data_IF_692016161262
#
_entry.id   IF_692016161262
#
_cell.length_a   1.000
_cell.length_b   1.000
_cell.length_c   1.000
_cell.angle_alpha   90.00
_cell.angle_beta   90.00
_cell.angle_gamma   90.00
#
_symmetry.space_group_name_H-M   'P 1'
#
loop_
_entity.id
_entity.type
_entity.pdbx_description
1 polymer ?
#
# COMPACT_ATOMS: atom_id res chain seq x y z
N UNK A 1 15.82 65.39 68.24
CA UNK A 1 17.00 65.55 67.05
C UNK A 1 17.21 65.02 66.18
N UNK A 2 17.08 64.34 64.89
CA UNK A 2 17.25 63.35 63.69
C UNK A 2 18.77 63.49 63.70
N UNK A 3 19.32 62.63 64.10
CA UNK A 3 20.85 62.40 62.95
C UNK A 3 20.23 61.85 62.17
N UNK A 4 21.20 62.00 60.70
CA UNK A 4 21.40 61.39 59.38
C UNK A 4 21.30 59.58 60.01
N UNK A 5 20.30 59.35 58.96
CA UNK A 5 20.43 57.57 59.10
C UNK A 5 22.10 57.06 58.61
N UNK A 6 22.63 56.82 59.81
CA UNK A 6 24.06 55.91 59.06
C UNK A 6 23.57 54.22 58.53
N UNK A 7 24.53 53.47 57.83
CA UNK A 7 24.12 52.50 57.19
C UNK A 7 23.63 51.35 58.46
N UNK A 8 24.39 51.31 59.10
CA UNK A 8 24.45 50.62 60.58
C UNK A 8 22.88 50.19 61.21
N UNK A 9 22.23 52.42 61.05
CA UNK A 9 20.96 52.35 61.62
C UNK A 9 20.10 51.79 61.12
N UNK A 10 20.06 51.81 59.46
CA UNK A 10 19.30 51.56 58.14
C UNK A 10 19.18 49.89 58.34
N UNK A 11 20.54 49.10 58.70
CA UNK A 11 20.41 47.79 58.81
C UNK A 11 19.94 47.40 59.83
N UNK A 12 19.89 47.94 60.58
CA UNK A 12 19.40 47.17 62.19
C UNK A 12 17.89 47.46 62.14
N UNK A 13 17.66 48.97 61.49
CA UNK A 13 15.73 48.92 60.85
C UNK A 13 15.37 47.63 60.02
N UNK A 14 16.31 47.20 58.74
CA UNK A 14 15.73 46.43 58.23
C UNK A 14 15.55 44.91 58.66
N UNK A 15 16.59 44.67 60.15
CA UNK A 15 16.93 43.61 60.72
C UNK A 15 15.22 43.07 61.49
N UNK A 16 15.04 44.43 62.30
CA UNK A 16 13.58 44.18 63.04
C UNK A 16 12.33 44.45 62.00
N UNK A 17 12.23 44.33 61.05
CA UNK A 17 11.30 44.27 60.34
C UNK A 17 11.67 42.98 58.73
N UNK A 18 12.67 42.34 59.61
CA UNK A 18 12.49 40.90 59.51
C UNK A 18 12.97 40.54 57.69
N UNK A 19 13.60 41.97 56.98
CA UNK A 19 14.53 42.08 55.56
C UNK A 19 15.68 41.23 55.51
N UNK A 20 16.05 40.15 55.44
CA UNK A 20 17.20 39.18 55.21
C UNK A 20 17.67 39.04 53.73
N UNK A 21 16.53 38.75 52.87
CA UNK A 21 17.30 38.96 51.41
C UNK A 21 16.92 39.96 50.57
N UNK A 22 18.26 39.95 49.24
CA UNK A 22 18.30 40.93 48.45
C UNK A 22 18.29 42.20 48.66
N UNK A 23 18.82 42.68 49.81
CA UNK A 23 19.74 43.43 50.34
C UNK A 23 20.64 44.54 49.39
N UNK A 24 20.89 45.52 48.58
CA UNK A 24 21.01 46.58 48.14
C UNK A 24 22.12 47.39 49.00
N UNK A 25 23.04 46.74 49.41
CA UNK A 25 23.79 47.07 50.12
C UNK A 25 24.37 48.93 49.80
N UNK A 26 24.81 48.77 48.39
CA UNK A 26 25.32 49.78 47.84
C UNK A 26 24.47 51.37 47.65
N UNK A 27 23.13 50.64 47.59
CA UNK A 27 21.76 51.82 48.20
C UNK A 27 22.19 52.16 49.03
N UNK A 28 22.20 51.83 50.16
CA UNK A 28 22.50 51.91 51.53
C UNK A 28 23.55 53.31 51.65
N UNK A 29 24.39 52.71 51.41
CA UNK A 29 25.77 53.37 51.57
C UNK A 29 25.82 54.96 50.68
N UNK A 30 24.65 54.97 49.70
CA UNK A 30 24.50 56.40 49.17
C UNK A 30 23.54 56.86 49.45
N UNK A 31 22.79 56.38 50.02
CA UNK A 31 21.88 56.97 50.99
C UNK A 31 22.36 57.52 52.29
N UNK A 32 23.21 57.38 52.99
CA UNK A 32 24.06 57.24 54.37
C UNK A 32 24.94 58.95 53.66
N UNK A 33 25.23 59.21 52.43
CA UNK A 33 26.39 59.69 51.78
C UNK A 33 25.05 61.21 51.70
N UNK A 34 24.51 60.36 50.37
CA UNK A 34 23.32 61.51 49.68
C UNK A 34 21.89 61.12 49.97
N UNK A 35 21.30 62.08 51.57
CA UNK A 35 20.20 61.51 51.83
C UNK A 35 18.98 62.42 50.59
N UNK A 36 17.77 61.46 50.79
CA UNK A 36 17.38 61.54 49.19
C UNK A 36 16.15 61.10 50.60
N UNK A 37 15.13 62.22 50.93
CA UNK A 37 14.05 62.92 51.94
C UNK A 37 12.97 62.61 50.71
N UNK A 38 11.98 62.04 51.55
CA UNK A 38 9.90 62.08 51.10
C UNK A 38 9.91 61.44 50.15
N UNK A 39 10.95 60.53 49.60
CA UNK A 39 10.57 59.57 48.19
C UNK A 39 11.00 58.01 48.90
N UNK A 40 10.05 57.17 48.26
CA UNK A 40 10.25 55.56 48.27
C UNK A 40 11.17 55.15 47.59
N UNK A 41 12.26 54.49 48.32
CA UNK A 41 13.56 54.06 47.19
C UNK A 41 13.59 52.14 48.13
N UNK A 42 13.53 51.96 46.68
CA UNK A 42 13.48 50.16 46.66
C UNK A 42 14.97 50.08 47.30
N UNK A 43 15.62 49.24 48.63
CA UNK A 43 16.54 49.02 49.34
C UNK A 43 16.65 47.49 49.25
N UNK A 44 15.41 46.81 48.79
CA UNK A 44 15.75 45.60 49.19
C UNK A 44 14.71 44.67 47.76
N UNK A 45 15.18 43.49 47.54
CA UNK A 45 14.10 42.96 46.17
C UNK A 45 14.16 41.16 46.64
N UNK A 46 13.20 40.84 46.69
CA UNK A 46 12.65 39.40 46.62
C UNK A 46 12.97 38.72 44.96
N UNK A 47 13.44 37.95 44.82
CA UNK A 47 13.45 37.01 43.73
C UNK A 47 11.77 36.94 43.39
N UNK A 48 10.90 36.68 42.32
CA UNK A 48 9.90 36.61 42.38
C UNK A 48 9.61 34.94 42.10
N UNK A 49 8.95 34.16 42.35
CA UNK A 49 8.56 32.49 41.69
C UNK A 49 8.35 32.63 39.82
N UNK A 50 8.67 31.50 39.46
CA UNK A 50 8.19 31.41 38.12
C UNK A 50 7.74 29.94 37.93
N UNK A 51 5.94 30.00 37.32
CA UNK A 51 5.22 28.85 37.53
C UNK A 51 5.74 28.02 36.31
N UNK A 52 5.63 27.06 36.47
CA UNK A 52 6.13 25.49 35.39
C UNK A 52 5.29 25.64 34.00
N UNK A 53 5.49 25.18 33.15
CA UNK A 53 4.59 25.05 31.81
C UNK A 53 4.03 24.22 31.60
N UNK A 54 2.73 24.33 31.58
CA UNK A 54 1.83 22.86 31.00
C UNK A 54 2.22 22.12 30.32
N UNK A 55 2.33 20.66 30.06
CA UNK A 55 2.63 19.72 29.14
C UNK A 55 1.48 20.23 28.20
N UNK A 56 2.27 20.10 26.88
CA UNK A 56 1.32 20.31 25.56
C UNK A 56 1.30 18.99 24.74
N UNK A 57 0.66 18.97 23.40
CA UNK A 57 0.83 17.69 22.67
C UNK A 57 0.50 18.40 21.17
N UNK A 58 1.34 17.44 19.84
CA UNK A 58 0.88 18.06 19.14
C UNK A 58 0.69 16.73 17.92
N UNK A 59 -0.46 16.62 17.18
CA UNK A 59 -1.08 15.28 16.82
C UNK A 59 -0.18 15.58 15.18
N UNK A 60 0.64 14.53 14.91
CA UNK A 60 1.35 14.76 13.33
C UNK A 60 0.70 14.72 11.75
N UNK A 61 -0.78 14.10 12.30
CA UNK A 61 -1.72 13.87 11.07
C UNK A 61 -2.66 14.26 11.21
N UNK A 62 -3.56 14.13 9.64
CA UNK A 62 -5.06 15.10 9.62
C UNK A 62 -6.44 15.42 10.77
N UNK A 63 -6.33 15.88 11.46
CA UNK A 63 -7.45 15.58 12.54
C UNK A 63 -8.95 16.20 11.70
N UNK A 64 -8.46 17.05 10.97
CA UNK A 64 -9.55 18.21 10.17
C UNK A 64 -10.60 16.83 9.63
N UNK A 65 -11.98 17.13 9.27
CA UNK A 65 -12.87 16.72 8.88
C UNK A 65 -13.37 17.13 7.29
N UNK A 66 -12.34 18.47 7.10
CA UNK A 66 -12.68 19.15 6.33
C UNK A 66 -11.92 19.15 4.90
N UNK A 67 -11.98 17.95 4.39
CA UNK A 67 -11.45 17.61 3.04
C UNK A 67 -12.18 18.30 1.81
N UNK A 68 -10.33 18.99 1.49
CA UNK A 68 -11.06 20.13 -0.29
C UNK A 68 -10.40 19.20 -1.23
N UNK A 69 -10.50 18.93 -2.23
CA UNK A 69 -10.27 19.00 -3.52
C UNK A 69 -8.88 18.94 -3.34
N UNK A 70 -7.66 18.33 -3.98
CA UNK A 70 -6.01 18.51 -4.14
C UNK A 70 -6.00 19.28 -5.29
N UNK A 71 -5.32 20.27 -5.15
CA UNK A 71 -4.84 20.75 -6.65
C UNK A 71 -3.36 20.36 -7.28
N UNK A 72 -3.47 19.56 -8.11
CA UNK A 72 -1.85 19.32 -8.56
C UNK A 72 -1.27 19.99 -9.05
N UNK A 73 -0.16 19.80 -9.62
CA UNK A 73 1.09 20.35 -9.62
C UNK A 73 1.01 21.41 -11.05
N UNK A 74 -0.13 21.13 -11.70
CA UNK A 74 -0.50 21.34 -13.03
C UNK A 74 -1.32 22.77 -13.01
N UNK A 75 -1.89 23.15 -12.08
CA UNK A 75 -2.83 23.67 -11.08
C UNK A 75 -4.68 23.55 -11.74
N UNK A 76 -4.37 22.08 -11.77
CA UNK A 76 -5.72 21.42 -12.02
C UNK A 76 -6.12 20.66 -10.81
N UNK A 77 -7.58 21.00 -10.22
CA UNK A 77 -8.19 20.38 -9.53
C UNK A 77 -8.65 18.98 -9.31
N UNK A 78 -8.19 18.03 -8.50
CA UNK A 78 -8.69 16.61 -8.28
C UNK A 78 -9.53 16.45 -7.63
N UNK A 79 -11.02 16.13 -8.08
CA UNK A 79 -11.98 16.21 -7.21
C UNK A 79 -12.00 15.07 -6.86
N UNK A 80 -11.54 13.85 -6.97
CA UNK A 80 -11.57 12.22 -7.02
C UNK A 80 -10.20 11.67 -5.50
N UNK A 81 -9.08 12.44 -5.11
CA UNK A 81 -8.22 12.64 -4.26
C UNK A 81 -8.85 13.71 -3.39
N UNK A 82 -9.85 13.24 -2.42
CA UNK A 82 -10.08 13.79 -1.12
C UNK A 82 -9.14 13.81 0.50
N UNK A 83 -8.32 13.13 0.22
CA UNK A 83 -6.87 12.70 1.24
C UNK A 83 -7.63 12.12 2.96
N UNK A 84 -8.68 11.34 2.40
CA UNK A 84 -9.87 11.32 3.53
C UNK A 84 -8.89 10.02 4.22
N UNK A 85 -8.54 9.44 3.99
CA UNK A 85 -7.50 8.58 5.02
C UNK A 85 -5.84 8.82 5.17
N UNK A 86 -5.70 8.72 7.08
CA UNK A 86 -4.54 8.73 7.17
C UNK A 86 -3.67 7.73 7.49
N UNK A 87 -3.25 7.23 6.47
CA UNK A 87 -2.08 6.06 6.22
C UNK A 87 -0.75 6.14 7.22
N UNK A 88 -1.06 5.16 7.75
CA UNK A 88 0.39 5.24 8.61
C UNK A 88 0.75 3.80 8.66
N UNK A 89 2.41 3.65 8.76
CA UNK A 89 2.99 2.22 8.92
C UNK A 89 3.31 2.31 10.36
N UNK A 90 3.92 1.06 10.41
CA UNK A 90 4.26 0.63 11.63
C UNK A 90 5.81 1.64 12.07
N UNK A 91 6.15 1.57 13.35
CA UNK A 91 7.04 2.60 13.78
C UNK A 91 6.76 4.02 13.52
N UNK A 92 5.97 4.64 12.66
CA UNK A 92 5.61 5.92 12.18
C UNK A 92 5.17 7.24 13.67
N UNK A 93 6.18 7.98 13.48
CA UNK A 93 5.57 8.80 14.67
C UNK A 93 3.81 9.66 14.25
N UNK A 94 3.04 9.73 15.50
CA UNK A 94 1.58 10.29 15.41
C UNK A 94 1.27 11.17 16.35
N UNK A 95 2.20 11.47 17.26
CA UNK A 95 1.46 12.79 18.22
C UNK A 95 3.45 13.01 18.62
N UNK A 96 3.85 14.14 18.99
CA UNK A 96 4.56 14.94 19.86
C UNK A 96 3.80 15.16 21.16
N UNK A 97 4.84 15.18 22.43
CA UNK A 97 4.58 15.07 23.45
C UNK A 97 5.57 16.31 24.30
N UNK A 98 5.16 17.58 25.13
CA UNK A 98 6.12 18.63 25.22
C UNK A 98 5.93 18.19 27.05
N UNK A 99 6.37 18.10 27.67
CA UNK A 99 6.55 17.45 29.43
C UNK A 99 6.55 19.00 29.83
N UNK A 100 5.36 18.56 31.02
CA UNK A 100 5.53 20.01 31.72
C UNK A 100 6.99 20.11 32.62
N UNK A 101 7.20 21.43 32.90
CA UNK A 101 8.20 21.76 33.64
C UNK A 101 7.78 22.23 34.47
N UNK A 102 9.21 22.03 35.61
CA UNK A 102 8.62 22.65 37.53
C UNK A 102 8.93 24.02 37.35
N UNK A 103 8.60 24.55 38.11
CA UNK A 103 8.89 26.12 38.64
C UNK A 103 10.05 26.36 39.22
N UNK A 104 10.58 27.33 39.48
CA UNK A 104 11.37 28.08 40.17
C UNK A 104 10.98 28.81 40.88
N UNK A 105 11.44 28.07 42.43
CA UNK A 105 11.10 29.05 43.95
C UNK A 105 11.34 30.40 44.10
N UNK A 106 10.58 30.97 44.37
CA UNK A 106 10.86 32.58 44.46
C UNK A 106 10.91 32.53 46.09
N UNK A 107 11.57 34.31 46.19
CA UNK A 107 12.10 34.59 47.73
C UNK A 107 11.73 35.70 48.10
N UNK A 108 10.77 35.80 49.00
CA UNK A 108 10.46 37.20 49.54
C UNK A 108 12.01 37.74 50.71
N UNK A 109 11.32 39.11 50.62
CA UNK A 109 12.47 40.19 50.99
C UNK A 109 12.86 39.86 52.53
N UNK A 110 11.79 38.87 53.35
CA UNK A 110 12.13 38.28 54.46
C UNK A 110 12.40 37.02 54.58
N UNK A 111 13.29 36.51 53.43
CA UNK A 111 13.58 34.88 53.40
C UNK A 111 12.72 34.20 53.15
N UNK A 112 11.72 34.22 53.15
CA UNK A 112 10.32 33.13 52.92
C UNK A 112 10.43 32.37 51.31
N UNK A 113 10.07 31.09 51.44
CA UNK A 113 10.16 30.80 49.96
C UNK A 113 8.48 30.67 49.63
N UNK A 114 8.84 31.17 48.16
CA UNK A 114 6.91 31.12 47.33
C UNK A 114 7.47 30.15 46.65
N UNK A 115 6.62 29.03 46.89
CA UNK A 115 6.67 28.00 46.20
C UNK A 115 6.03 28.11 44.72
N UNK A 116 6.41 27.63 43.68
CA UNK A 116 5.84 28.04 42.27
C UNK A 116 4.73 26.95 42.14
N UNK A 117 4.04 26.85 41.08
CA UNK A 117 2.68 26.20 40.42
C UNK A 117 3.30 25.13 39.37
N UNK A 118 3.10 23.80 39.59
CA UNK A 118 3.97 22.79 38.58
C UNK A 118 2.99 22.69 37.61
N UNK A 119 3.59 22.80 36.44
CA UNK A 119 3.12 22.23 35.20
C UNK A 119 2.02 21.29 34.56
N UNK A 120 1.21 21.27 34.62
CA UNK A 120 0.16 20.35 34.46
C UNK A 120 0.65 19.06 33.51
N UNK A 121 0.46 18.07 33.65
CA UNK A 121 0.73 17.43 32.68
C UNK A 121 0.06 17.05 31.25
N UNK A 122 0.47 16.83 30.13
CA UNK A 122 -0.41 16.16 29.11
C UNK A 122 -1.08 15.43 29.31
N UNK A 123 -2.95 15.31 28.35
CA UNK A 123 -3.64 14.77 28.57
C UNK A 123 -3.16 13.02 27.98
N UNK A 124 -3.66 11.95 28.30
CA UNK A 124 -3.50 10.30 28.21
C UNK A 124 -3.90 10.40 26.94
N UNK A 125 -3.02 10.21 25.91
CA UNK A 125 -3.10 10.32 24.21
C UNK A 125 -3.31 8.64 23.47
N UNK A 126 -2.95 8.01 24.72
CA UNK A 126 -2.93 6.61 23.82
C UNK A 126 -3.95 5.41 23.66
N UNK A 127 -4.11 5.29 22.54
CA UNK A 127 -5.30 4.44 22.33
C UNK A 127 -4.64 3.03 21.77
N UNK A 128 -5.55 2.18 20.94
CA UNK A 128 -4.93 1.10 20.50
C UNK A 128 -3.93 0.97 19.36
N UNK A 129 -3.03 0.00 19.21
CA UNK A 129 -1.91 -0.44 18.08
C UNK A 129 -0.74 1.48 18.10
N UNK A 130 -0.86 1.74 18.98
CA UNK A 130 -0.16 2.49 20.20
C UNK A 130 1.05 2.52 20.90
N UNK A 131 2.42 3.43 20.69
CA UNK A 131 3.24 3.33 21.96
C UNK A 131 3.80 4.34 22.10
N UNK A 132 3.97 4.27 23.62
CA UNK A 132 4.53 5.77 23.78
C UNK A 132 5.85 5.93 24.13
N UNK A 133 6.77 6.24 23.72
CA UNK A 133 8.04 6.22 23.30
C UNK A 133 8.76 7.26 23.98
N UNK A 134 10.44 7.24 24.14
CA UNK A 134 11.06 8.52 24.38
C UNK A 134 10.88 8.94 25.64
N UNK A 135 10.80 8.34 26.32
CA UNK A 135 10.23 8.52 28.09
C UNK A 135 8.92 9.61 27.99
N UNK A 136 8.67 9.19 27.01
CA UNK A 136 7.17 9.28 26.85
C UNK A 136 6.54 11.41 26.05
N UNK A 137 7.78 11.45 25.37
CA UNK A 137 7.88 12.46 24.45
C UNK A 137 6.86 12.52 23.06
N UNK A 138 6.79 11.42 22.69
CA UNK A 138 6.58 10.67 21.33
C UNK A 138 5.35 9.06 21.20
N UNK A 139 4.35 9.41 20.89
CA UNK A 139 3.51 8.15 20.04
C UNK A 139 3.92 7.72 18.69
N UNK A 140 4.22 6.73 18.66
CA UNK A 140 4.10 6.14 17.44
C UNK A 140 3.36 4.70 17.27
N UNK A 141 2.88 4.59 15.71
CA UNK A 141 1.88 3.42 15.66
C UNK A 141 3.02 1.83 15.57
N UNK A 142 2.08 0.96 15.95
CA UNK A 142 2.62 -0.26 16.32
C UNK A 142 2.40 -1.17 15.42
N UNK A 143 1.43 -0.71 14.62
CA UNK A 143 1.04 -1.47 13.25
C UNK A 143 1.13 -0.86 12.03
N UNK A 144 0.69 -1.06 10.60
CA UNK A 144 0.31 -0.45 9.28
C UNK A 144 -1.39 -0.13 9.55
N UNK A 145 -1.76 0.61 9.36
CA UNK A 145 -3.17 0.89 9.30
C UNK A 145 -3.51 2.39 8.56
N UNK A 146 -4.76 2.88 9.68
CA UNK A 146 -4.93 4.07 9.32
C UNK A 146 -5.06 4.93 10.99
N UNK A 147 -4.51 6.13 11.08
CA UNK A 147 -4.22 6.72 12.25
C UNK A 147 -6.24 7.66 12.63
N UNK A 148 -6.58 7.09 13.72
CA UNK A 148 -8.09 8.42 13.95
C UNK A 148 -8.12 8.57 15.47
N UNK A 149 -8.11 10.10 15.78
CA UNK A 149 -8.20 10.57 17.04
C UNK A 149 -9.75 10.86 17.72
N UNK A 150 -10.03 9.85 18.28
CA UNK A 150 -11.50 9.18 18.75
C UNK A 150 -11.38 9.46 20.37
N UNK A 151 -12.49 10.29 21.06
CA UNK A 151 -12.46 9.97 21.97
C UNK A 151 -11.07 10.74 23.13
N UNK A 152 -10.12 11.37 22.78
CA UNK A 152 -9.02 12.47 23.49
C UNK A 152 -7.84 10.88 23.34
N UNK A 153 -7.88 9.92 22.24
CA UNK A 153 -7.00 9.14 22.09
C UNK A 153 -6.72 8.85 20.58
N UNK A 154 -5.41 8.17 20.23
CA UNK A 154 -5.09 8.29 18.84
C UNK A 154 -4.75 6.43 18.95
N UNK A 155 -5.78 6.42 18.00
CA UNK A 155 -6.07 4.36 17.54
C UNK A 155 -5.51 4.51 16.19
N UNK A 156 -4.44 3.41 16.36
CA UNK A 156 -4.03 2.89 14.73
C UNK A 156 -5.19 1.83 14.21
N UNK A 157 -6.16 1.80 13.23
CA UNK A 157 -6.91 0.56 12.88
C UNK A 157 -5.96 -0.24 11.93
N UNK A 158 -6.31 -0.89 11.28
CA UNK A 158 -6.15 -1.97 10.24
C UNK A 158 -7.35 -2.13 9.45
N UNK A 159 -8.62 -1.78 10.08
CA UNK A 159 -9.13 -1.69 8.99
C UNK A 159 -10.07 -0.83 8.73
N UNK A 160 -10.63 -0.03 7.87
CA UNK A 160 -10.98 1.54 7.72
C UNK A 160 -12.65 0.67 7.07
N UNK A 161 -13.31 1.94 7.73
CA UNK A 161 -15.00 1.77 7.71
C UNK A 161 -15.31 2.83 6.93
N UNK A 162 -16.18 2.36 5.85
CA UNK A 162 -16.72 3.77 4.89
C UNK A 162 -18.03 3.34 5.06
N UNK A 163 -19.12 4.10 5.92
CA UNK A 163 -20.21 4.35 6.07
C UNK A 163 -21.32 4.93 5.60
N UNK A 164 -21.07 4.51 4.14
CA UNK A 164 -21.73 5.03 2.80
C UNK A 164 -21.36 4.42 1.84
N UNK A 165 -21.81 5.19 0.76
CA UNK A 165 -21.20 5.17 -0.83
C UNK A 165 -19.93 5.79 -0.86
N UNK A 166 -19.45 5.05 -2.12
CA UNK A 166 -18.08 5.52 -2.56
C UNK A 166 -18.16 6.48 -3.48
N UNK A 167 -18.46 8.17 -3.63
CA UNK A 167 -19.23 9.03 -4.37
C UNK A 167 -17.91 10.16 -4.34
N UNK A 168 -19.13 11.56 -4.70
CA UNK A 168 -18.34 12.67 -4.96
C UNK A 168 -17.99 13.09 -3.18
N UNK A 169 -18.47 12.62 -2.67
CA UNK A 169 -18.07 12.99 -0.91
C UNK A 169 -16.78 12.84 -0.38
N UNK A 170 -16.65 11.36 -0.90
CA UNK A 170 -15.50 9.98 -0.05
C UNK A 170 -14.13 9.96 -1.16
N UNK A 171 -14.38 10.79 -2.84
CA UNK A 171 -13.35 10.51 -3.20
C UNK A 171 -12.83 8.76 -3.32
N UNK A 172 -11.88 9.04 -4.16
CA UNK A 172 -10.71 7.66 -4.40
C UNK A 172 -10.62 7.20 -2.55
N UNK A 173 -10.63 6.17 -2.70
CA UNK A 173 -9.91 5.68 -1.26
C UNK A 173 -8.67 4.51 -1.57
N UNK A 174 -7.80 5.16 -0.63
CA UNK A 174 -6.18 4.33 -0.77
C UNK A 174 -5.71 4.05 0.62
N UNK A 175 -5.91 2.64 1.27
CA UNK A 175 -5.46 1.91 2.46
C UNK A 175 -4.90 1.38 2.12
N UNK A 176 -3.77 1.46 3.59
CA UNK A 176 -2.19 0.21 3.67
C UNK A 176 -2.73 -0.86 4.58
N UNK A 177 -3.43 -0.31 4.99
CA UNK A 177 -5.08 -1.70 5.78
C UNK A 177 -5.50 -2.35 4.63
N UNK A 178 -6.58 -2.87 5.84
CA UNK A 178 -8.07 -3.48 4.98
C UNK A 178 -9.00 -2.48 5.10
N UNK A 179 -9.98 -2.45 3.85
CA UNK A 179 -11.67 -1.50 3.73
C UNK A 179 -12.23 -2.15 3.66
N UNK A 180 -13.60 -1.78 4.60
CA UNK A 180 -14.85 -2.23 4.41
C UNK A 180 -16.05 -1.07 4.26
N UNK A 181 -16.39 -1.50 2.93
CA UNK A 181 -17.36 -0.51 2.32
C UNK A 181 -18.90 -1.00 2.62
N UNK A 182 -19.64 0.08 3.64
CA UNK A 182 -20.83 -0.41 3.82
C UNK A 182 -21.97 -0.21 2.34
N UNK A 183 -21.83 0.65 1.87
CA UNK A 183 -22.36 1.18 0.59
C UNK A 183 -22.14 1.04 -0.74
N UNK A 184 -22.45 1.32 -1.60
CA UNK A 184 -22.01 1.12 -2.97
C UNK A 184 -20.95 1.72 -3.36
N UNK A 185 -19.95 1.39 -4.59
CA UNK A 185 -18.81 2.24 -5.10
C UNK A 185 -19.14 2.73 -6.47
N UNK A 186 -19.77 4.21 -6.52
CA UNK A 186 -20.44 4.51 -7.60
C UNK A 186 -19.09 4.77 -8.68
N UNK A 187 -20.14 4.75 -10.18
CA UNK A 187 -18.98 4.86 -11.22
C UNK A 187 -17.86 6.14 -11.41
N UNK A 188 -16.62 5.89 -11.92
CA UNK A 188 -15.30 6.93 -12.26
C UNK A 188 -14.65 6.95 -10.58
N UNK A 189 -14.87 6.29 -9.61
CA UNK A 189 -13.90 6.11 -8.48
C UNK A 189 -13.41 5.00 -8.67
N UNK A 190 -12.17 5.08 -7.94
CA UNK A 190 -11.22 4.05 -7.47
C UNK A 190 -10.88 3.75 -5.66
N UNK A 191 -11.07 2.17 -5.58
CA UNK A 191 -10.52 1.94 -4.05
C UNK A 191 -9.78 1.04 -3.99
N UNK A 192 -8.42 1.57 -3.16
CA UNK A 192 -7.03 0.60 -3.15
C UNK A 192 -6.84 0.13 -1.91
N UNK A 193 -6.66 -1.27 -1.69
CA UNK A 193 -6.24 -1.48 -0.37
C UNK A 193 -4.65 -2.48 -1.11
N UNK A 194 -3.92 -2.60 0.30
CA UNK A 194 -3.01 -3.32 0.08
C UNK A 194 -3.14 -4.95 0.78
N UNK A 195 -4.36 -4.61 2.13
CA UNK A 195 -4.99 -5.89 2.64
C UNK A 195 -5.94 -5.98 1.78
N UNK A 196 -6.94 -6.28 2.68
CA UNK A 196 -8.27 -6.99 1.74
C UNK A 196 -9.96 -5.88 1.72
N UNK A 197 -10.44 -6.19 0.62
CA UNK A 197 -11.99 -5.34 0.38
C UNK A 197 -12.77 -6.31 0.57
N UNK A 198 -13.91 -5.52 1.62
CA UNK A 198 -15.00 -6.31 1.59
C UNK A 198 -15.93 -5.38 1.19
N UNK A 199 -16.97 -5.39 0.44
CA UNK A 199 -18.41 -4.32 -0.10
C UNK A 199 -19.83 -5.23 0.08
N UNK A 200 -20.18 -4.25 0.77
CA UNK A 200 -21.69 -4.49 0.78
C UNK A 200 -22.67 -4.45 0.19
N UNK A 201 -22.27 -3.47 -0.92
CA UNK A 201 -23.32 -3.12 -1.49
C UNK A 201 -22.90 -3.36 -3.12
N UNK A 202 -23.04 -2.81 -4.52
CA UNK A 202 -22.44 -3.10 -5.76
C UNK A 202 -21.66 -1.96 -6.31
N UNK A 203 -20.94 -2.74 -7.20
CA UNK A 203 -19.70 -1.79 -8.06
C UNK A 203 -20.35 -1.66 -9.06
N UNK A 204 -20.22 -0.23 -9.63
CA UNK A 204 -20.83 0.40 -11.14
C UNK A 204 -19.51 1.02 -11.93
N UNK A 205 -18.96 0.50 -12.47
CA UNK A 205 -17.95 1.35 -13.56
C UNK A 205 -17.13 1.69 -12.72
N UNK A 206 -16.27 1.12 -12.01
CA UNK A 206 -14.95 1.46 -11.04
C UNK A 206 -14.12 0.74 -10.82
N UNK A 207 -13.14 1.12 -10.44
CA UNK A 207 -11.68 0.38 -10.22
C UNK A 207 -11.42 -0.06 -8.68
N UNK A 208 -11.29 -1.47 -8.94
CA UNK A 208 -10.90 -2.06 -7.33
C UNK A 208 -9.64 -2.71 -7.60
N UNK A 209 -8.84 -2.49 -6.35
CA UNK A 209 -7.26 -3.18 -6.43
C UNK A 209 -7.09 -3.97 -4.82
N UNK A 210 -7.17 -4.84 -5.03
CA UNK A 210 -6.65 -5.43 -3.56
C UNK A 210 -5.23 -6.03 -3.95
N UNK A 211 -4.55 -5.92 -2.51
CA UNK A 211 -3.55 -6.71 -2.13
C UNK A 211 -3.76 -7.83 -1.50
N UNK A 212 -4.91 -7.96 -0.99
CA UNK A 212 -5.41 -9.27 -0.58
C UNK A 212 -6.41 -10.04 -0.94
N UNK A 213 -8.01 -10.43 -0.41
CA UNK A 213 -8.92 -11.07 -0.69
C UNK A 213 -9.74 -9.76 -0.98
N UNK A 214 -10.68 -10.35 -1.91
CA UNK A 214 -12.26 -9.44 -2.15
C UNK A 214 -13.06 -10.06 -1.65
N UNK A 215 -14.22 -9.76 -0.75
CA UNK A 215 -15.74 -9.69 -0.92
C UNK A 215 -16.63 -8.90 -1.17
N UNK A 216 -17.49 -8.97 -2.46
CA UNK A 216 -18.27 -8.48 -2.57
C UNK A 216 -19.52 -9.46 -2.03
N UNK A 217 -20.53 -8.80 -1.22
CA UNK A 217 -21.98 -9.25 -0.85
C UNK A 217 -23.12 -8.96 -2.44
N UNK A 218 -22.30 -8.37 -3.11
CA UNK A 218 -23.67 -7.76 -4.82
C UNK A 218 -22.21 -8.65 -5.51
N UNK A 219 -22.55 -7.59 -6.51
CA UNK A 219 -21.98 -8.37 -7.88
C UNK A 219 -20.99 -6.72 -8.51
N UNK A 220 -20.68 -6.90 -9.19
CA UNK A 220 -19.95 -5.93 -10.26
C UNK A 220 -20.89 -5.73 -11.61
N UNK A 221 -20.19 -4.41 -12.09
CA UNK A 221 -20.80 -4.12 -13.74
C UNK A 221 -20.24 -3.06 -14.10
N UNK A 222 -19.74 -3.17 -15.53
CA UNK A 222 -18.56 -2.36 -16.26
C UNK A 222 -17.22 -1.81 -15.34
N UNK A 223 -16.72 -2.98 -14.89
CA UNK A 223 -15.57 -2.49 -13.78
C UNK A 223 -14.28 -3.05 -13.95
N UNK A 224 -13.19 -2.48 -13.55
CA UNK A 224 -12.26 -3.12 -13.57
C UNK A 224 -11.49 -3.75 -12.35
N UNK A 225 -11.09 -5.34 -12.19
CA UNK A 225 -10.97 -5.42 -10.72
C UNK A 225 -9.84 -6.55 -10.28
N UNK A 226 -8.93 -5.65 -9.70
CA UNK A 226 -7.84 -6.77 -9.82
C UNK A 226 -7.47 -7.34 -8.24
N UNK A 227 -7.08 -8.11 -8.00
CA UNK A 227 -7.34 -9.34 -6.92
C UNK A 227 -6.29 -10.01 -6.40
N UNK A 228 -5.65 -9.77 -5.57
CA UNK A 228 -4.26 -10.90 -5.05
C UNK A 228 -4.93 -11.94 -4.61
N UNK A 229 -5.14 -11.76 -3.64
CA UNK A 229 -5.84 -13.29 -3.04
C UNK A 229 -7.13 -13.53 -3.68
N UNK A 230 -8.04 -14.66 -2.98
CA UNK A 230 -9.62 -15.08 -3.35
C UNK A 230 -10.46 -14.14 -3.78
N UNK A 231 -11.07 -14.07 -5.03
CA UNK A 231 -12.09 -13.41 -5.00
C UNK A 231 -13.55 -14.43 -4.65
N UNK A 232 -14.28 -13.93 -4.13
CA UNK A 232 -16.24 -13.73 -3.68
C UNK A 232 -17.16 -12.88 -4.15
N UNK A 233 -18.11 -13.27 -4.87
CA UNK A 233 -18.75 -12.60 -5.28
C UNK A 233 -20.46 -13.19 -5.61
N UNK A 234 -21.54 -12.19 -5.97
CA UNK A 234 -22.68 -12.53 -6.84
C UNK A 234 -22.69 -12.73 -8.00
N UNK A 235 -21.98 -11.38 -8.90
CA UNK A 235 -21.96 -11.35 -10.10
C UNK A 235 -20.59 -10.53 -10.89
N UNK A 236 -20.90 -11.13 -11.61
CA UNK A 236 -19.38 -10.12 -12.76
C UNK A 236 -20.52 -9.54 -13.93
N UNK A 237 -20.96 -8.75 -14.61
CA UNK A 237 -20.90 -8.30 -15.89
C UNK A 237 -20.19 -7.24 -16.64
N UNK A 238 -20.08 -7.55 -17.77
CA UNK A 238 -19.52 -6.21 -18.78
C UNK A 238 -18.34 -5.84 -18.14
N UNK A 239 -17.34 -6.69 -17.06
CA UNK A 239 -15.74 -6.35 -16.60
C UNK A 239 -14.62 -7.09 -16.77
N UNK A 240 -13.44 -6.55 -16.31
CA UNK A 240 -12.59 -6.59 -16.75
C UNK A 240 -11.85 -7.56 -15.11
N UNK A 241 -11.78 -8.94 -14.89
CA UNK A 241 -11.17 -9.63 -13.57
C UNK A 241 -10.16 -10.36 -13.29
N UNK A 242 -8.97 -9.61 -12.57
CA UNK A 242 -8.18 -10.51 -12.82
C UNK A 242 -7.33 -10.69 -11.68
N UNK A 243 -7.73 -11.65 -10.63
CA UNK A 243 -7.47 -12.74 -9.84
C UNK A 243 -6.66 -13.82 -9.64
N UNK A 244 -5.23 -13.39 -8.86
CA UNK A 244 -4.06 -14.78 -8.67
C UNK A 244 -4.69 -15.83 -7.83
N UNK A 245 -6.07 -15.76 -6.99
CA UNK A 245 -6.46 -16.73 -6.18
C UNK A 245 -7.44 -17.61 -6.88
N UNK A 246 -8.54 -17.98 -6.08
CA UNK A 246 -9.48 -18.64 -6.38
C UNK A 246 -10.64 -17.47 -6.88
N UNK A 247 -11.44 -17.82 -7.66
CA UNK A 247 -13.10 -17.33 -8.49
C UNK A 247 -13.90 -18.40 -7.86
N UNK A 248 -15.07 -17.25 -6.74
CA UNK A 248 -16.05 -17.99 -6.58
C UNK A 248 -17.34 -16.80 -6.71
N UNK A 249 -18.22 -17.63 -7.47
CA UNK A 249 -19.33 -16.52 -7.54
C UNK A 249 -20.51 -17.50 -8.08
N UNK A 250 -21.86 -16.24 -8.15
CA UNK A 250 -23.43 -17.02 -8.92
C UNK A 250 -23.40 -16.66 -10.47
N UNK A 251 -22.53 -15.83 -11.16
CA UNK A 251 -22.79 -15.71 -12.86
C UNK A 251 -22.04 -15.15 -13.26
N UNK A 252 -21.50 -14.75 -14.55
CA UNK A 252 -20.48 -14.45 -15.10
C UNK A 252 -21.25 -14.30 -16.60
N UNK A 253 -21.34 -12.74 -17.52
CA UNK A 253 -22.09 -12.30 -18.15
C UNK A 253 -20.98 -10.96 -19.29
N UNK A 254 -20.23 -11.59 -20.49
CA UNK A 254 -19.83 -10.35 -21.14
C UNK A 254 -18.40 -9.98 -20.56
N UNK A 255 -17.69 -10.82 -20.06
CA UNK A 255 -16.32 -10.13 -19.47
C UNK A 255 -15.97 -10.98 -19.50
N UNK A 256 -14.21 -10.19 -19.09
CA UNK A 256 -13.25 -11.04 -18.97
C UNK A 256 -12.29 -11.21 -18.01
N UNK A 257 -11.84 -12.31 -18.04
CA UNK A 257 -11.83 -12.99 -16.72
C UNK A 257 -10.59 -14.25 -16.70
N UNK A 258 -9.42 -13.86 -15.66
CA UNK A 258 -8.33 -14.07 -15.29
C UNK A 258 -8.17 -14.75 -13.88
N UNK A 259 -8.73 -16.12 -14.17
CA UNK A 259 -8.28 -16.79 -12.82
C UNK A 259 -6.95 -17.55 -12.70
N UNK A 260 -5.86 -17.06 -11.73
CA UNK A 260 -5.02 -18.03 -11.31
C UNK A 260 -4.84 -19.61 -11.01
N UNK A 261 -6.26 -19.58 -9.88
CA UNK A 261 -6.73 -21.11 -10.08
C UNK A 261 -8.12 -21.41 -10.19
N UNK A 262 -8.92 -22.14 -9.15
CA UNK A 262 -10.03 -22.61 -9.69
C UNK A 262 -11.15 -20.90 -10.00
N UNK A 263 -12.11 -21.65 -10.70
CA UNK A 263 -13.06 -20.84 -10.83
C UNK A 263 -14.19 -21.73 -10.87
N UNK A 264 -15.20 -21.08 -9.55
CA UNK A 264 -16.72 -22.39 -9.19
C UNK A 264 -17.57 -21.35 -9.59
N UNK A 265 -18.63 -21.35 -10.47
CA UNK A 265 -20.20 -20.93 -10.66
C UNK A 265 -20.91 -21.46 -9.95
N UNK A 266 -21.46 -21.22 -9.00
CA UNK A 266 -22.74 -21.57 -7.90
C UNK A 266 -23.74 -20.98 -7.60
N UNK A 267 -24.78 -21.50 -7.24
CA UNK A 267 -26.57 -21.21 -7.49
C UNK A 267 -27.03 -21.56 -8.67
N UNK A 268 -28.11 -21.12 -8.24
CA UNK A 268 -29.42 -21.19 -9.45
C UNK A 268 -29.97 -21.04 -10.19
N UNK A 269 -29.07 -19.68 -10.55
CA UNK A 269 -29.07 -19.30 -11.65
C UNK A 269 -27.21 -19.12 -12.63
N UNK A 270 -26.68 -20.03 -12.13
CA UNK A 270 -25.19 -20.45 -12.11
C UNK A 270 -25.22 -20.37 -13.67
N UNK A 271 -24.43 -19.15 -14.23
CA UNK A 271 -23.90 -19.35 -15.59
C UNK A 271 -22.78 -18.73 -16.02
N UNK A 272 -22.08 -19.02 -17.13
CA UNK A 272 -21.02 -18.18 -17.37
C UNK A 272 -21.60 -17.76 -18.85
N UNK A 273 -21.77 -16.81 -19.19
CA UNK A 273 -22.12 -16.53 -20.70
C UNK A 273 -21.50 -15.41 -21.35
N UNK A 274 -20.95 -15.48 -22.63
CA UNK A 274 -20.03 -14.13 -23.19
C UNK A 274 -19.28 -13.77 -22.72
N UNK A 275 -17.94 -13.52 -23.66
CA UNK A 275 -16.69 -13.02 -22.90
C UNK A 275 -15.32 -14.15 -22.89
N UNK A 276 -14.25 -13.70 -22.55
CA UNK A 276 -13.06 -14.84 -22.53
C UNK A 276 -13.35 -14.99 -20.60
N UNK A 277 -12.68 -16.16 -21.04
CA UNK A 277 -12.24 -16.52 -19.36
C UNK A 277 -10.49 -17.49 -19.11
N UNK A 278 -9.34 -17.15 -18.79
CA UNK A 278 -8.79 -17.99 -18.26
C UNK A 278 -8.43 -18.50 -16.83
N UNK A 279 -8.77 -19.81 -16.79
CA UNK A 279 -8.17 -20.52 -15.46
C UNK A 279 -6.90 -21.28 -15.43
N UNK A 280 -6.84 -21.02 -14.44
CA UNK A 280 -5.32 -22.02 -14.01
C UNK A 280 -5.20 -23.28 -13.71
N UNK A 281 -6.44 -23.96 -13.18
CA UNK A 281 -6.87 -24.98 -12.86
C UNK A 281 -8.11 -25.63 -13.15
N UNK A 282 -8.98 -25.86 -12.20
CA UNK A 282 -10.31 -26.56 -12.84
C UNK A 282 -11.86 -25.58 -12.73
N UNK A 283 -12.17 -25.12 -13.52
CA UNK A 283 -13.26 -24.68 -13.68
C UNK A 283 -14.72 -25.50 -13.96
N UNK A 284 -15.79 -25.15 -12.54
CA UNK A 284 -16.78 -25.59 -12.67
C UNK A 284 -18.05 -25.07 -12.88
N UNK A 285 -18.98 -25.22 -13.40
CA UNK A 285 -20.43 -24.20 -13.80
C UNK A 285 -21.38 -24.84 -14.29
N UNK A 286 -22.80 -24.62 -14.00
CA UNK A 286 -23.51 -25.89 -14.48
C UNK A 286 -23.66 -25.32 -15.80
N UNK A 287 -23.87 -24.46 -16.23
CA UNK A 287 -23.94 -23.84 -17.50
C UNK A 287 -22.95 -22.74 -18.31
N UNK A 288 -22.51 -22.88 -19.53
CA UNK A 288 -21.72 -22.66 -20.26
C UNK A 288 -21.73 -22.11 -21.52
N UNK A 289 -21.97 -20.83 -21.85
CA UNK A 289 -22.97 -20.09 -23.01
C UNK A 289 -24.00 -19.73 -22.98
N UNK A 290 -24.99 -19.28 -23.63
CA UNK A 290 -26.28 -19.50 -23.90
C UNK A 290 -26.76 -19.94 -25.10
N UNK A 291 -28.18 -20.40 -25.02
CA UNK A 291 -28.97 -21.14 -26.06
C UNK A 291 -29.04 -20.30 -27.39
N UNK A 292 -28.61 -18.84 -27.32
CA UNK A 292 -28.74 -17.70 -28.27
C UNK A 292 -27.28 -17.44 -28.51
N UNK A 293 -26.25 -18.44 -28.96
CA UNK A 293 -25.01 -18.72 -29.33
C UNK A 293 -24.05 -17.31 -28.97
N UNK A 294 -24.30 -16.82 -28.09
CA UNK A 294 -23.48 -15.69 -27.47
C UNK A 294 -22.03 -16.42 -27.42
N UNK A 295 -20.70 -15.77 -28.30
CA UNK A 295 -19.60 -16.69 -28.22
C UNK A 295 -18.93 -16.33 -26.64
N UNK A 296 -18.11 -17.58 -26.34
CA UNK A 296 -17.99 -17.66 -25.23
C UNK A 296 -16.75 -18.74 -25.14
N UNK A 297 -15.21 -18.04 -24.56
CA UNK A 297 -13.97 -18.37 -25.07
C UNK A 297 -13.31 -18.67 -23.35
N UNK A 298 -13.23 -19.84 -23.41
CA UNK A 298 -12.18 -20.75 -22.04
C UNK A 298 -11.38 -21.27 -22.49
N UNK A 299 -10.69 -20.89 -21.70
CA UNK A 299 -9.10 -21.60 -21.88
C UNK A 299 -8.57 -22.11 -20.48
N UNK A 300 -8.11 -23.18 -20.70
CA UNK A 300 -7.22 -23.89 -19.09
C UNK A 300 -5.97 -23.99 -19.39
N UNK A 301 -5.09 -23.93 -18.35
CA UNK A 301 -4.15 -24.22 -18.11
C UNK A 301 -3.33 -22.46 -17.87
N UNK A 302 -2.35 -22.93 -18.49
CA UNK A 302 -0.95 -22.01 -18.43
C UNK A 302 -1.49 -20.71 -19.30
N UNK A 303 -1.25 -19.23 -18.51
CA UNK A 303 -1.45 -18.24 -19.17
C UNK A 303 -0.98 -17.88 -20.17
N UNK A 304 -1.87 -17.52 -21.26
CA UNK A 304 -1.22 -17.50 -22.70
C UNK A 304 -0.18 -16.59 -22.73
N UNK A 305 0.36 -15.16 -22.07
CA UNK A 305 1.57 -15.29 -21.92
C UNK A 305 2.80 -15.78 -22.11
N UNK A 306 2.66 -16.98 -21.18
CA UNK A 306 3.60 -17.40 -21.17
C UNK A 306 3.72 -18.62 -22.29
N UNK A 307 2.95 -18.74 -22.74
CA UNK A 307 2.55 -19.73 -24.36
C UNK A 307 2.96 -19.16 -24.93
N UNK A 308 2.70 -17.35 -25.18
CA UNK A 308 2.88 -16.49 -26.34
C UNK A 308 4.81 -16.80 -26.09
N UNK A 309 5.53 -16.30 -25.00
CA UNK A 309 6.54 -16.21 -24.86
C UNK A 309 7.50 -17.14 -24.67
N UNK A 310 6.92 -18.43 -24.55
CA UNK A 310 7.24 -19.48 -24.86
C UNK A 310 7.53 -19.79 -26.53
N UNK A 311 7.05 -19.58 -27.07
CA UNK A 311 6.85 -19.37 -28.57
C UNK A 311 7.54 -18.71 -29.53
N UNK A 312 7.91 -17.49 -28.73
CA UNK A 312 8.79 -16.42 -29.49
C UNK A 312 10.43 -17.22 -28.88
N UNK A 313 10.47 -17.38 -27.83
CA UNK A 313 12.04 -18.19 -27.75
C UNK A 313 12.34 -19.45 -28.58
N UNK A 314 11.01 -20.20 -28.54
CA UNK A 314 11.59 -21.58 -29.74
C UNK A 314 11.52 -20.74 -31.02
N UNK A 315 11.58 -19.96 -31.44
CA UNK A 315 11.49 -19.16 -32.81
C UNK A 315 13.09 -18.58 -33.20
N UNK A 316 13.62 -17.82 -32.07
CA UNK A 316 14.31 -16.84 -31.68
C UNK A 316 15.50 -17.51 -31.76
N UNK A 317 15.81 -18.54 -30.64
CA UNK A 317 17.12 -19.30 -30.48
C UNK A 317 17.39 -20.02 -31.52
N UNK A 318 16.50 -20.68 -32.30
CA UNK A 318 17.74 -21.06 -33.45
C UNK A 318 18.17 -20.23 -34.62
N UNK A 319 17.86 -19.10 -34.70
CA UNK A 319 18.49 -18.20 -35.25
C UNK A 319 19.97 -17.25 -34.30
N UNK A 320 19.86 -17.07 -33.22
CA UNK A 320 21.02 -16.79 -32.51
C UNK A 320 21.95 -18.17 -32.69
N UNK A 321 21.65 -19.28 -32.46
CA UNK A 321 22.80 -20.66 -32.27
C UNK A 321 23.00 -20.38 -33.75
N UNK A 322 22.50 -20.28 -34.75
CA UNK A 322 22.83 -20.43 -35.84
C UNK A 322 24.41 -18.86 -36.07
N UNK A 323 23.75 -17.73 -35.28
CA UNK A 323 24.37 -16.59 -35.50
C UNK A 323 26.17 -17.01 -34.72
N UNK A 324 26.08 -17.55 -33.29
CA UNK A 324 27.17 -18.25 -32.63
C UNK A 324 27.84 -19.04 -33.54
N UNK A 325 27.25 -20.23 -34.11
CA UNK A 325 28.31 -20.87 -34.83
C UNK A 325 28.80 -19.75 -35.93
N UNK A 326 28.49 -19.61 -36.51
CA UNK A 326 29.01 -18.27 -37.92
C UNK A 326 30.15 -17.94 -37.41
N UNK A 327 30.31 -17.28 -35.93
CA UNK A 327 30.67 -16.28 -35.14
C UNK A 327 32.33 -17.51 -34.74
N UNK A 328 32.35 -18.58 -34.06
CA UNK A 328 32.76 -19.54 -33.72
C UNK A 328 33.86 -20.20 -35.32
N UNK A 329 33.16 -20.46 -35.88
CA UNK A 329 33.71 -20.48 -37.51
C UNK A 329 34.76 -19.43 -37.91
N UNK A 330 34.37 -18.19 -38.09
CA UNK A 330 35.00 -17.01 -38.08
C UNK A 330 36.09 -17.57 -37.30
N UNK A 331 35.62 -16.91 -36.09
CA UNK A 331 37.17 -16.66 -34.75
C UNK A 331 38.18 -17.96 -35.17
N UNK A 332 37.49 -19.47 -35.41
CA UNK A 332 38.55 -20.57 -35.37
C UNK A 332 39.25 -20.01 -37.08
N UNK A 333 38.40 -19.51 -37.82
CA UNK A 333 39.55 -19.82 -39.15
C UNK A 333 40.75 -18.11 -39.10
N UNK A 334 40.34 -17.39 -38.38
CA UNK A 334 41.15 -15.75 -37.82
C UNK A 334 42.22 -16.46 -36.91
N UNK A 335 42.28 -17.86 -36.40
CA UNK A 335 43.34 -18.35 -34.94
C UNK A 335 44.03 -19.08 -35.75
N UNK A 336 43.30 -19.52 -37.10
CA UNK A 336 44.28 -20.19 -38.09
C UNK A 336 45.22 -20.01 -38.73
N UNK A 337 44.97 -18.41 -39.25
CA UNK A 337 45.56 -17.18 -40.16
C UNK A 337 46.48 -16.80 -38.84
N UNK A 338 46.85 -16.55 -37.44
CA UNK A 338 46.98 -16.21 -36.76
C UNK A 338 48.46 -17.22 -36.24
N UNK A 339 47.63 -17.80 -36.10
CA UNK A 339 49.16 -19.12 -35.93
C UNK A 339 50.15 -19.75 -37.28
N UNK A 340 49.64 -19.06 -38.43
CA UNK A 340 50.64 -19.27 -39.61
C UNK A 340 51.24 -17.96 -39.87
N UNK A 341 50.80 -17.03 -39.27
CA UNK A 341 51.99 -15.68 -38.82
C UNK A 341 51.17 -14.65 -39.99
N UNK A 342 50.12 -14.88 -40.61
CA UNK A 342 49.46 -13.49 -41.57
C UNK A 342 48.16 -12.40 -41.21
N UNK A 343 48.55 -12.55 -40.11
CA UNK A 343 47.37 -11.85 -39.12
C UNK A 343 47.82 -10.38 -39.30
N UNK A 344 47.03 -9.36 -40.56
CA UNK A 344 46.80 -8.35 -40.17
C UNK A 344 46.53 -7.59 -39.11
N UNK A 345 46.62 -6.05 -38.84
CA UNK A 345 46.12 -5.31 -38.03
C UNK A 345 44.53 -5.19 -37.84
N UNK A 346 43.82 -5.43 -38.94
CA UNK A 346 42.54 -5.35 -39.62
C UNK A 346 42.06 -6.58 -38.69
N UNK A 347 42.52 -7.46 -39.15
CA UNK A 347 42.10 -9.03 -38.88
C UNK A 347 42.37 -9.18 -37.52
N UNK A 348 43.08 -8.42 -36.89
CA UNK A 348 43.21 -8.27 -35.24
C UNK A 348 42.03 -7.74 -34.48
N UNK A 349 41.33 -6.26 -35.39
CA UNK A 349 40.31 -5.40 -34.50
C UNK A 349 39.13 -6.61 -35.04
N UNK A 350 38.94 -7.21 -36.24
CA UNK A 350 37.72 -8.21 -36.31
C UNK A 350 37.67 -9.23 -35.65
N UNK A 351 38.89 -9.48 -35.11
CA UNK A 351 38.99 -11.16 -34.29
C UNK A 351 38.15 -10.58 -32.64
N UNK A 352 38.71 -9.58 -32.11
CA UNK A 352 38.70 -9.02 -30.85
C UNK A 352 36.88 -8.65 -30.85
N UNK A 353 36.59 -7.79 -31.97
CA UNK A 353 35.16 -7.54 -32.27
C UNK A 353 34.71 -8.78 -32.13
N UNK A 354 34.55 -10.27 -32.92
CA UNK A 354 33.97 -11.24 -33.00
C UNK A 354 34.05 -12.12 -32.11
N UNK A 355 35.03 -12.09 -31.03
CA UNK A 355 35.37 -12.27 -29.72
C UNK A 355 34.14 -12.08 -28.70
N UNK A 356 34.00 -10.51 -28.87
CA UNK A 356 33.03 -9.56 -27.93
C UNK A 356 31.91 -10.12 -28.25
N UNK A 357 31.77 -10.33 -29.71
CA UNK A 357 30.11 -10.47 -29.99
C UNK A 357 29.59 -12.17 -29.97
N UNK A 358 30.63 -12.90 -29.63
CA UNK A 358 30.38 -14.45 -29.15
C UNK A 358 30.41 -14.25 -27.79
N UNK A 359 31.03 -13.52 -26.90
CA UNK A 359 30.98 -13.62 -25.75
C UNK A 359 29.31 -13.07 -25.62
N UNK A 360 28.27 -11.70 -25.96
CA UNK A 360 27.54 -11.18 -25.93
C UNK A 360 26.47 -12.03 -26.09
N UNK A 361 26.84 -12.88 -27.27
CA UNK A 361 25.20 -13.51 -27.90
C UNK A 361 25.68 -15.09 -27.12
N UNK A 362 26.49 -15.77 -26.84
CA UNK A 362 26.39 -16.72 -26.01
C UNK A 362 25.76 -16.47 -24.64
N UNK A 363 25.61 -15.47 -24.10
CA UNK A 363 25.59 -15.00 -22.45
C UNK A 363 23.76 -14.84 -22.79
N UNK A 364 23.15 -14.09 -23.83
CA UNK A 364 21.99 -14.02 -24.09
C UNK A 364 21.21 -15.30 -24.66
N UNK A 365 22.12 -16.31 -25.41
CA UNK A 365 21.55 -17.71 -25.65
C UNK A 365 21.43 -18.19 -24.19
N UNK A 366 22.17 -18.19 -23.57
CA UNK A 366 22.45 -19.07 -22.36
C UNK A 366 21.27 -18.50 -21.58
N UNK A 367 21.20 -17.05 -20.98
CA UNK A 367 19.53 -16.45 -20.60
C UNK A 367 18.82 -16.93 -20.96
N UNK A 368 18.11 -17.05 -22.90
CA UNK A 368 17.03 -17.12 -23.43
C UNK A 368 16.12 -18.55 -23.07
N UNK A 369 17.78 -19.35 -23.06
CA UNK A 369 17.47 -21.35 -23.14
C UNK A 369 17.50 -21.17 -21.72
N UNK A 370 17.91 -20.85 -20.79
CA UNK A 370 17.21 -20.74 -19.15
C UNK A 370 15.93 -20.57 -19.03
N UNK A 371 15.61 -19.37 -19.69
CA UNK A 371 13.96 -18.89 -19.74
C UNK A 371 12.99 -19.95 -20.13
N UNK A 372 13.36 -20.74 -21.38
CA UNK A 372 12.58 -21.33 -22.18
C UNK A 372 12.97 -22.65 -21.15
N UNK A 373 13.43 -23.42 -21.09
CA UNK A 373 13.28 -24.65 -19.85
C UNK A 373 12.91 -24.22 -18.67
N UNK A 374 12.75 -23.07 -17.92
CA UNK A 374 11.65 -22.62 -16.85
C UNK A 374 10.24 -22.79 -17.53
N UNK A 375 10.08 -21.71 -18.52
CA UNK A 375 8.95 -22.18 -19.13
C UNK A 375 8.29 -23.78 -19.49
N UNK A 376 8.73 -24.20 -19.84
CA UNK A 376 8.53 -25.52 -20.28
C UNK A 376 8.38 -26.28 -18.89
N UNK A 377 9.04 -26.24 -18.42
CA UNK A 377 8.73 -26.85 -16.58
C UNK A 377 7.43 -26.49 -16.06
N UNK A 378 7.39 -25.36 -16.32
CA UNK A 378 5.97 -24.17 -15.65
C UNK A 378 5.13 -25.38 -16.67
N UNK A 379 5.02 -25.31 -18.04
CA UNK A 379 3.97 -25.72 -18.50
C UNK A 379 3.51 -27.20 -18.51
N UNK A 380 4.80 -27.83 -17.92
CA UNK A 380 5.07 -29.47 -17.85
C UNK A 380 4.20 -29.89 -16.36
N UNK A 381 4.61 -29.58 -15.29
CA UNK A 381 3.94 -29.19 -14.31
C UNK A 381 2.79 -29.09 -13.55
N UNK A 382 2.01 -27.73 -14.47
CA UNK A 382 0.44 -27.97 -14.61
C UNK A 382 0.09 -28.67 -14.84
N UNK A 383 -0.78 -29.33 -14.21
CA UNK A 383 -1.47 -30.35 -14.55
C UNK A 383 -3.11 -29.53 -15.68
N UNK A 384 -3.18 -29.88 -16.52
CA UNK A 384 -4.10 -29.41 -17.52
C UNK A 384 -5.33 -29.28 -16.93
N UNK A 385 -5.80 -28.21 -16.08
CA UNK A 385 -7.38 -28.52 -15.46
C UNK A 385 -8.10 -28.67 -16.46
N UNK A 386 -9.26 -28.80 -15.57
CA UNK A 386 -11.01 -29.31 -16.06
C UNK A 386 -11.99 -28.62 -16.25
N UNK A 387 -12.70 -28.49 -17.38
CA UNK A 387 -13.77 -28.08 -17.03
C UNK A 387 -15.00 -28.89 -16.82
N UNK A 388 -15.29 -28.67 -15.86
CA UNK A 388 -16.63 -29.67 -14.83
C UNK A 388 -17.93 -29.32 -15.52
N UNK A 389 -19.12 -29.63 -16.51
CA UNK A 389 -20.01 -28.37 -16.85
C UNK A 389 -20.97 -29.57 -15.95
N UNK A 390 -21.88 -28.98 -14.99
CA UNK A 390 -23.00 -30.36 -14.47
C UNK A 390 -24.06 -30.24 -14.99
N UNK A 391 -24.63 -29.16 -16.17
CA UNK A 391 -25.90 -29.23 -17.09
C UNK A 391 -25.34 -28.91 -18.45
N UNK A 392 -25.22 -27.95 -18.88
CA UNK A 392 -25.00 -27.74 -20.67
C UNK A 392 -24.36 -26.99 -20.86
N UNK A 393 -23.20 -27.38 -22.16
CA UNK A 393 -22.40 -26.17 -22.73
C UNK A 393 -22.79 -25.95 -23.53
N UNK A 394 -22.91 -25.02 -24.42
CA UNK A 394 -24.13 -24.39 -25.43
C UNK A 394 -23.30 -24.13 -26.53
N UNK A 395 -23.72 -24.20 -27.91
CA UNK A 395 -23.14 -23.74 -29.18
C UNK A 395 -22.35 -22.82 -29.31
N UNK A 396 -21.41 -22.23 -29.81
CA UNK A 396 -20.54 -20.88 -29.49
C UNK A 396 -19.76 -21.02 -28.59
N UNK A 397 -19.44 -22.01 -28.06
CA UNK A 397 -18.64 -21.87 -27.08
C UNK A 397 -17.32 -22.61 -27.73
N UNK A 398 -16.06 -21.92 -27.08
CA UNK A 398 -14.85 -22.43 -28.06
C UNK A 398 -14.06 -22.70 -26.26
N UNK A 399 -13.20 -23.91 -26.05
CA UNK A 399 -12.60 -24.48 -25.07
C UNK A 399 -10.73 -24.56 -25.91
N UNK A 400 -10.14 -23.72 -25.05
CA UNK A 400 -8.86 -23.97 -25.57
C UNK A 400 -8.08 -24.85 -24.09
N UNK A 401 -7.63 -25.66 -24.33
CA UNK A 401 -6.26 -26.58 -23.72
C UNK A 401 -5.12 -26.81 -23.77
N UNK A 402 -4.21 -25.82 -23.26
CA UNK A 402 -3.10 -26.16 -23.93
C UNK A 402 -2.87 -25.35 -25.44
N UNK A 403 -2.19 -26.35 -26.39
CA UNK A 403 -2.48 -26.01 -27.46
C UNK A 403 -3.78 -26.46 -28.35
N UNK A 404 -4.45 -27.02 -28.22
CA UNK A 404 -5.40 -27.48 -28.30
C UNK A 404 -7.12 -26.74 -28.63
N UNK A 405 -7.64 -26.96 -29.27
CA UNK A 405 -9.05 -26.03 -29.59
C UNK A 405 -10.29 -27.12 -29.46
N UNK A 406 -11.34 -26.98 -28.94
CA UNK A 406 -12.64 -27.75 -29.15
C UNK A 406 -13.58 -26.06 -29.29
N UNK A 407 -14.70 -26.58 -30.35
CA UNK A 407 -15.76 -25.64 -30.78
C UNK A 407 -16.98 -26.64 -30.62
N UNK A 408 -17.68 -25.72 -30.11
CA UNK A 408 -18.84 -26.44 -29.42
C UNK A 408 -19.68 -26.50 -30.45
N UNK A 409 -20.40 -27.35 -31.26
CA UNK A 409 -21.54 -26.82 -32.55
C UNK A 409 -22.53 -27.54 -31.85
N UNK A 410 -22.48 -28.50 -31.24
CA UNK A 410 -24.16 -28.92 -30.67
C UNK A 410 -23.95 -29.13 -28.94
N UNK A 411 -25.31 -29.06 -28.32
CA UNK A 411 -25.12 -28.88 -27.03
C UNK A 411 -24.45 -30.40 -26.21
N UNK A 412 -23.72 -30.28 -25.34
CA UNK A 412 -23.14 -31.19 -24.69
C UNK A 412 -23.74 -31.03 -23.12
N UNK A 413 -24.34 -32.15 -22.59
CA UNK A 413 -25.04 -32.26 -21.50
C UNK A 413 -24.11 -32.84 -20.51
N UNK A 414 -23.81 -32.35 -19.09
CA UNK A 414 -23.47 -33.20 -17.81
C UNK A 414 -22.09 -33.70 -18.38
N UNK A 415 -21.29 -33.00 -18.88
CA UNK A 415 -19.93 -33.46 -19.52
C UNK A 415 -18.12 -32.78 -18.31
N UNK A 416 -17.34 -33.43 -18.78
CA UNK A 416 -16.22 -32.81 -17.85
C UNK A 416 -15.29 -32.74 -19.41
N UNK A 417 -14.96 -31.80 -19.54
CA UNK A 417 -13.99 -31.16 -20.72
C UNK A 417 -12.34 -31.43 -19.96
N UNK A 418 -11.81 -32.34 -20.25
CA UNK A 418 -10.14 -32.70 -20.16
C UNK A 418 -8.99 -32.59 -21.17
N UNK A 419 -8.15 -32.58 -20.97
CA UNK A 419 -6.74 -32.68 -21.86
C UNK A 419 -6.27 -34.11 -21.22
N UNK A 420 -6.05 -35.01 -22.76
CA UNK A 420 -5.53 -36.28 -22.73
C UNK A 420 -5.30 -37.14 -23.74
N UNK A 421 -3.97 -37.47 -24.04
CA UNK A 421 -3.61 -38.42 -24.80
C UNK A 421 -3.11 -37.12 -25.93
N UNK A 422 -2.99 -35.92 -25.73
CA UNK A 422 -2.70 -34.48 -26.59
C UNK A 422 -3.50 -33.91 -27.23
N UNK A 423 -4.90 -34.51 -26.70
CA UNK A 423 -6.05 -34.45 -27.61
C UNK A 423 -7.31 -33.23 -26.29
N UNK A 424 -8.36 -32.59 -26.77
CA UNK A 424 -9.56 -32.22 -25.48
C UNK A 424 -10.25 -33.23 -25.86
N UNK A 425 -10.53 -34.29 -24.61
CA UNK A 425 -11.77 -34.97 -25.16
C UNK A 425 -12.74 -34.56 -24.12
N UNK A 426 -14.22 -34.96 -23.91
CA UNK A 426 -15.22 -34.87 -22.93
C UNK A 426 -15.47 -36.45 -22.49
N UNK A 427 -15.73 -36.61 -21.65
CA UNK A 427 -16.93 -37.79 -20.36
C UNK A 427 -17.82 -37.53 -19.67
N UNK A 428 -18.44 -38.00 -19.13
CA UNK A 428 -19.40 -37.75 -17.96
C UNK A 428 -18.80 -37.15 -17.00
N UNK A 429 -19.69 -35.61 -16.48
CA UNK A 429 -18.57 -35.19 -14.95
C UNK A 429 -20.01 -36.16 -13.98
N UNK A 430 -18.48 -36.20 -13.25
CA UNK A 430 -18.62 -37.61 -11.98
C UNK A 430 -19.10 -36.40 -11.08
#
# INVERSE_FOLDING_TARGET
GGAAPTVALMEAALEIEGVTYGINRKKLQELEEKPCYRRKIRIAEGKKEINGTDGAYEILFNTSKDFKPKVRADGTVDFQDLGIVNNVEKGQALCKITLPTDGVEGISVTGEKRLPIKGRAAPYLIGRNTELIEQGTQIIATKNGHADFIGGAIHVNETYYVNGDVDHSTGNIKVIGNIVINGMVLSGFSVEAEGSIEINGSVESATLISGGNMLLRSGINGSVLTCSGDFNGKFIENSNVTVRGNIRLGYIMNSDIHCGKNLEITGMFARFSGGSCVVGNDMIAPNIGTSFGVKTYLQLGVDPKIVERQQELIKDLPDLEKQISMLERLILLLEQIETAGRLDNEKKETLQEARHSLEVLSKRFTQENHELVMLNHTIETNECGRIICKRTIYPGTIIKIGGEQLSVTDPLHHVMVYFSDGEIRHGPAI
#
